data_IF_721988686922
#
_entry.id   IF_721988686922
#
_cell.length_a   1.000
_cell.length_b   1.000
_cell.length_c   1.000
_cell.angle_alpha   90.00
_cell.angle_beta   90.00
_cell.angle_gamma   90.00
#
_symmetry.space_group_name_H-M   'P 1'
#
loop_
_entity.id
_entity.type
_entity.pdbx_description
1 polymer ?
#
# COMPACT_ATOMS: atom_id res chain seq x y z
N UNK A 1 -3.34 23.58 12.07
CA UNK A 1 -2.05 22.45 11.90
C UNK A 1 -1.79 21.84 12.82
N UNK A 2 -2.42 20.63 12.42
CA UNK A 2 -2.66 19.49 13.27
C UNK A 2 -0.95 18.78 13.30
N UNK A 3 -0.51 18.73 15.11
CA UNK A 3 0.28 17.67 15.13
C UNK A 3 0.31 16.61 14.67
N UNK A 4 1.14 15.98 14.22
CA UNK A 4 1.56 14.34 13.94
C UNK A 4 2.31 14.17 15.11
N UNK A 5 1.43 13.74 16.04
CA UNK A 5 1.90 12.45 17.20
C UNK A 5 2.68 11.20 16.43
N UNK A 6 3.93 11.45 16.13
CA UNK A 6 4.30 9.88 16.38
C UNK A 6 4.42 9.23 17.59
N UNK A 7 3.32 8.18 17.22
CA UNK A 7 3.25 7.40 18.26
C UNK A 7 4.72 6.58 18.57
N UNK A 8 5.08 6.43 20.25
CA UNK A 8 6.65 6.33 20.76
C UNK A 8 7.24 4.90 20.23
N UNK A 9 6.66 4.24 19.25
CA UNK A 9 7.27 2.79 18.88
C UNK A 9 8.27 2.93 17.57
N UNK A 10 8.16 3.95 16.78
CA UNK A 10 8.82 3.86 15.38
C UNK A 10 7.91 3.17 14.44
N UNK A 11 6.66 2.53 14.45
CA UNK A 11 6.11 2.10 13.33
C UNK A 11 5.16 3.29 12.97
N UNK A 12 4.37 3.03 12.09
CA UNK A 12 3.18 4.05 11.29
C UNK A 12 2.32 3.93 12.29
N UNK A 13 1.43 4.37 12.92
CA UNK A 13 -0.07 4.50 12.81
C UNK A 13 -0.55 3.71 11.93
N UNK A 14 -1.59 2.55 12.44
CA UNK A 14 -2.30 1.61 11.41
C UNK A 14 -3.12 2.28 10.63
N UNK A 15 -3.81 3.66 11.18
CA UNK A 15 -4.31 4.67 10.58
C UNK A 15 -3.55 5.27 8.89
N UNK A 16 -2.38 5.19 9.55
CA UNK A 16 -1.27 6.08 8.34
C UNK A 16 -0.88 4.75 7.42
N UNK A 17 -0.96 3.78 7.90
CA UNK A 17 -0.77 2.52 7.01
C UNK A 17 -1.50 2.29 5.71
N UNK A 18 -2.72 2.66 6.51
CA UNK A 18 -4.12 2.12 5.45
C UNK A 18 -4.53 3.20 4.62
N UNK A 19 -4.32 4.46 5.16
CA UNK A 19 -4.08 6.32 4.15
C UNK A 19 -3.34 5.74 2.88
N UNK A 20 -2.03 5.01 3.61
CA UNK A 20 -0.71 5.28 2.27
C UNK A 20 -1.29 3.92 1.51
N UNK A 21 -1.41 2.91 2.01
CA UNK A 21 -1.76 1.99 1.18
C UNK A 21 -3.02 1.58 0.26
N UNK A 22 -4.15 2.93 0.35
CA UNK A 22 -5.42 3.13 -0.67
C UNK A 22 -4.60 4.36 -1.58
N UNK A 23 -3.81 5.24 -0.99
CA UNK A 23 -2.95 6.04 -2.25
C UNK A 23 -2.21 5.46 -3.19
N UNK A 24 -1.31 4.63 -2.89
CA UNK A 24 -0.46 3.44 -3.37
C UNK A 24 -1.12 2.61 -4.08
N UNK A 25 -2.34 2.11 -4.31
CA UNK A 25 -3.47 1.52 -4.65
C UNK A 25 -3.75 2.38 -5.61
N UNK A 26 -4.05 3.27 -5.67
CA UNK A 26 -4.88 4.37 -5.97
C UNK A 26 -4.01 4.76 -7.50
N UNK A 27 -2.63 5.25 -7.24
CA UNK A 27 -1.84 5.60 -8.05
C UNK A 27 -1.02 4.64 -8.93
N UNK A 28 -0.85 3.19 -8.49
CA UNK A 28 -1.19 2.20 -9.05
C UNK A 28 -2.20 2.01 -10.37
N UNK A 29 -3.07 1.75 -9.64
CA UNK A 29 -4.25 1.43 -10.49
C UNK A 29 -4.60 2.88 -11.72
N UNK A 30 -4.14 3.64 -10.89
CA UNK A 30 -4.31 5.19 -12.31
C UNK A 30 -3.21 4.84 -13.35
N UNK A 31 -1.70 4.30 -13.03
CA UNK A 31 -0.86 3.80 -13.92
C UNK A 31 -0.74 3.02 -14.18
N UNK A 32 -1.54 2.02 -14.37
CA UNK A 32 -1.89 0.53 -14.93
C UNK A 32 -2.80 0.18 -15.35
N UNK A 33 -4.06 0.49 -15.03
CA UNK A 33 -5.60 0.32 -15.33
C UNK A 33 -5.84 -1.23 -14.65
N UNK A 34 -6.63 -1.88 -15.29
CA UNK A 34 -6.77 -3.44 -14.77
C UNK A 34 -5.88 -4.46 -15.55
N UNK A 35 -4.66 -3.79 -15.25
CA UNK A 35 -3.50 -4.75 -15.30
C UNK A 35 -3.41 -4.98 -13.80
N UNK A 36 -3.13 -4.11 -12.93
CA UNK A 36 -3.21 -4.36 -11.44
C UNK A 36 -3.61 -5.52 -11.11
N UNK A 37 -5.26 -6.13 -11.39
CA UNK A 37 -5.75 -7.10 -10.98
C UNK A 37 -5.24 -8.99 -11.29
N UNK A 38 -3.90 -8.33 -12.20
CA UNK A 38 -3.28 -9.40 -12.74
C UNK A 38 -1.73 -9.53 -12.03
N UNK A 39 -1.57 -8.51 -11.11
CA UNK A 39 -0.13 -8.69 -10.72
C UNK A 39 0.00 -9.57 -9.45
N UNK A 40 1.07 -10.25 -8.98
CA UNK A 40 1.66 -10.78 -8.38
C UNK A 40 1.60 -9.67 -7.00
N UNK A 41 1.88 -10.12 -5.96
CA UNK A 41 2.26 -9.75 -4.70
C UNK A 41 4.47 -8.88 -4.54
N UNK A 42 4.60 -9.58 -5.10
CA UNK A 42 5.77 -9.09 -5.94
C UNK A 42 6.28 -8.37 -6.62
N UNK A 43 5.54 -7.68 -6.98
CA UNK A 43 5.42 -7.12 -8.54
C UNK A 43 4.89 -5.65 -7.84
N UNK A 44 3.79 -5.63 -7.10
CA UNK A 44 2.79 -4.98 -6.00
C UNK A 44 4.26 -4.46 -5.19
N UNK A 45 4.68 -5.01 -4.44
CA UNK A 45 6.11 -4.57 -4.12
C UNK A 45 6.97 -3.93 -4.21
N UNK A 46 7.47 -4.49 -5.34
CA UNK A 46 8.18 -3.92 -6.59
C UNK A 46 8.47 -2.61 -6.78
N UNK A 47 6.78 -2.43 -7.15
CA UNK A 47 5.80 -0.72 -7.47
C UNK A 47 6.22 0.04 -6.48
N UNK A 48 6.09 -0.39 -5.01
CA UNK A 48 5.68 0.57 -4.02
C UNK A 48 6.83 0.57 -3.24
N UNK A 49 7.83 -0.09 -2.80
CA UNK A 49 9.59 0.19 -2.75
C UNK A 49 9.97 1.60 -2.95
N UNK A 50 10.03 2.16 -3.89
CA UNK A 50 10.35 3.56 -4.19
C UNK A 50 9.77 4.05 -3.09
N UNK A 51 8.40 4.42 -2.73
CA UNK A 51 7.71 4.99 -1.86
C UNK A 51 7.71 5.05 -0.56
N UNK A 52 8.31 3.64 -0.30
CA UNK A 52 8.19 2.68 1.52
C UNK A 52 9.44 2.82 1.65
N UNK A 53 10.75 2.65 1.03
CA UNK A 53 12.16 2.57 1.57
C UNK A 53 12.56 3.17 3.03
N UNK A 54 12.05 3.91 3.00
CA UNK A 54 11.91 4.85 4.08
C UNK A 54 11.26 3.98 5.91
N UNK A 55 10.42 3.35 5.15
CA UNK A 55 9.85 2.31 6.31
C UNK A 55 10.62 1.19 6.85
N UNK A 56 10.38 0.74 7.73
CA UNK A 56 10.54 -0.78 8.35
C UNK A 56 10.08 -1.98 7.46
N UNK A 57 11.63 -2.62 7.93
CA UNK A 57 11.03 -4.24 6.55
C UNK A 57 9.65 -4.33 7.02
N UNK A 58 9.24 -5.12 8.60
CA UNK A 58 7.80 -5.12 8.32
C UNK A 58 6.85 -4.10 8.32
N UNK A 59 6.96 -2.98 8.08
CA UNK A 59 5.82 -1.86 7.46
C UNK A 59 5.81 -1.81 5.91
N UNK A 60 7.26 -2.06 5.21
CA UNK A 60 7.05 -2.74 3.89
C UNK A 60 5.89 -4.02 3.45
N UNK A 61 6.55 -4.66 4.23
CA UNK A 61 5.81 -6.15 3.51
C UNK A 61 4.01 -5.93 4.61
N UNK A 62 3.70 -5.45 5.65
CA UNK A 62 2.63 -5.42 5.52
C UNK A 62 2.12 -4.50 4.31
N UNK A 63 2.42 -3.57 3.84
CA UNK A 63 1.57 -2.40 3.23
C UNK A 63 1.89 -3.49 1.95
N UNK A 64 2.45 -4.06 1.13
CA UNK A 64 2.85 -4.76 0.22
C UNK A 64 1.48 -5.64 0.07
N UNK A 65 1.20 -6.21 1.26
CA UNK A 65 0.21 -7.17 1.80
C UNK A 65 -1.38 -6.36 1.46
N UNK A 66 -1.58 -4.98 1.82
CA UNK A 66 -2.77 -4.54 2.44
C UNK A 66 -3.14 -3.87 0.82
N UNK A 67 -2.02 -3.34 0.01
CA UNK A 67 -2.14 -2.93 -1.70
C UNK A 67 -2.56 -3.78 -2.42
N UNK A 68 -1.64 -5.21 -2.36
CA UNK A 68 -2.11 -6.48 -3.28
C UNK A 68 -3.60 -7.22 -2.80
N UNK A 69 -4.33 -7.15 -1.65
CA UNK A 69 -5.25 -7.23 -0.81
C UNK A 69 -6.57 -6.53 -1.62
N UNK A 70 -6.09 -4.95 -1.79
CA UNK A 70 -6.97 -4.20 -1.86
C UNK A 70 -7.21 -4.35 -3.65
N UNK A 71 -6.41 -4.92 -4.38
CA UNK A 71 -6.54 -4.66 -6.28
C UNK A 71 -6.87 -6.25 -6.14
N UNK A 72 -7.29 -7.42 -5.11
CA UNK A 72 -7.76 -8.59 -5.32
C UNK A 72 -9.51 -8.27 -4.97
N UNK A 73 -9.38 -7.77 -3.76
CA UNK A 73 -10.97 -6.84 -3.38
C UNK A 73 -11.77 -6.31 -4.39
N UNK A 74 -10.76 -5.70 -4.96
CA UNK A 74 -11.69 -4.98 -6.56
C UNK A 74 -11.56 -5.36 -7.62
N UNK A 75 -11.10 -6.40 -7.62
CA UNK A 75 -11.26 -7.52 -8.76
C UNK A 75 -12.82 -8.41 -8.59
N UNK A 76 -13.18 -8.81 -7.54
CA UNK A 76 -13.69 -9.70 -6.96
C UNK A 76 -15.43 -8.18 -7.14
N UNK A 77 -14.99 -7.12 -6.42
CA UNK A 77 -16.45 -6.42 -7.07
C UNK A 77 -16.51 -6.13 -8.34
N UNK A 78 -15.55 -6.31 -9.51
CA UNK A 78 -15.73 -5.66 -10.77
C UNK A 78 -15.91 -6.81 -11.69
N UNK A 79 -16.17 -8.16 -11.16
CA UNK A 79 -16.37 -9.51 -11.96
C UNK A 79 -17.40 -10.41 -11.75
#
# INVERSE_FOLDING_TARGET
MQGYRFSSNGRLPERDMLDLADLLALQIHTSLGQRVYMLPRSDVFTLILPYIDDLSEEDQHDLSWMVWHLFQDAREMDG
#
